data_IF_003702608432
#
_entry.id   IF_003702608432
#
_cell.length_a   1.000
_cell.length_b   1.000
_cell.length_c   1.000
_cell.angle_alpha   90.00
_cell.angle_beta   90.00
_cell.angle_gamma   90.00
#
_symmetry.space_group_name_H-M   'P 1'
#
loop_
_entity.id
_entity.type
_entity.pdbx_description
1 polymer ?
#
# COMPACT_ATOMS: atom_id res chain seq x y z
N UNK A 1 7.88 13.72 13.23
CA UNK A 1 8.36 12.94 12.53
C UNK A 1 8.60 12.79 11.03
N UNK A 2 10.40 13.15 10.03
CA UNK A 2 10.82 13.63 9.06
C UNK A 2 11.91 13.52 9.00
N UNK A 3 13.01 12.49 8.51
CA UNK A 3 12.29 12.25 7.22
C UNK A 3 11.31 10.92 7.28
N UNK A 4 10.32 10.63 6.90
CA UNK A 4 9.07 9.22 7.04
C UNK A 4 8.74 8.79 5.65
N UNK A 5 8.23 7.73 5.28
CA UNK A 5 7.56 7.27 4.45
C UNK A 5 6.12 6.56 5.65
N UNK A 6 5.07 7.44 5.03
CA UNK A 6 4.18 6.77 5.35
C UNK A 6 2.91 5.91 4.96
N UNK A 7 3.00 4.68 5.68
CA UNK A 7 2.07 3.78 4.61
C UNK A 7 1.19 2.77 5.83
N UNK A 8 0.12 2.69 5.00
CA UNK A 8 -0.84 1.87 4.92
C UNK A 8 -1.49 0.77 3.88
N UNK A 9 -2.96 0.18 4.38
CA UNK A 9 -3.56 -0.67 3.60
C UNK A 9 -4.51 0.75 2.77
N UNK A 10 -4.90 1.05 1.81
CA UNK A 10 -6.01 1.64 1.05
C UNK A 10 -5.60 3.00 1.78
N UNK A 11 -5.12 3.28 2.65
CA UNK A 11 -4.41 4.64 3.16
C UNK A 11 -4.27 5.68 2.03
N UNK A 12 -3.99 5.94 1.16
CA UNK A 12 -4.15 7.20 0.27
C UNK A 12 -5.20 7.50 -0.13
N UNK A 13 -6.33 6.63 -0.04
CA UNK A 13 -8.16 6.66 -0.43
C UNK A 13 -8.68 7.22 0.65
N UNK A 14 -8.90 6.72 1.70
CA UNK A 14 -9.23 6.94 3.30
C UNK A 14 -8.52 7.73 4.00
N UNK A 15 -7.77 6.93 4.47
CA UNK A 15 -6.90 7.97 6.04
C UNK A 15 -6.30 9.21 6.01
N UNK A 16 -5.86 9.04 4.57
CA UNK A 16 -4.84 10.75 4.21
C UNK A 16 -6.22 11.56 4.06
N UNK A 17 -7.36 11.45 3.68
CA UNK A 17 -8.46 12.31 3.53
C UNK A 17 -8.97 12.80 5.31
N UNK A 18 -9.09 11.61 5.65
CA UNK A 18 -9.52 11.79 7.37
C UNK A 18 -8.73 13.13 8.19
N UNK A 19 -7.15 12.34 8.25
CA UNK A 19 -6.04 13.03 8.70
C UNK A 19 -6.03 14.28 7.93
N UNK A 20 -6.05 15.00 7.48
CA UNK A 20 -6.11 16.50 6.26
C UNK A 20 -7.20 16.67 6.79
N UNK A 21 -8.57 16.38 6.88
CA UNK A 21 -9.51 17.34 7.41
C UNK A 21 -9.47 17.14 8.88
N UNK A 22 -8.62 16.22 9.77
CA UNK A 22 -8.74 16.43 11.36
C UNK A 22 -7.41 17.73 11.23
N UNK A 23 -6.50 17.55 10.68
CA UNK A 23 -5.62 18.39 10.96
C UNK A 23 -6.16 19.95 10.42
N UNK A 24 -6.95 20.36 9.22
CA UNK A 24 -7.82 20.97 9.39
C UNK A 24 -8.87 21.90 10.33
N UNK A 25 -9.67 20.85 11.16
CA UNK A 25 -10.09 21.03 11.91
C UNK A 25 -9.89 21.48 13.63
N UNK A 26 -8.64 21.13 13.40
CA UNK A 26 -7.58 21.28 14.62
C UNK A 26 -6.58 22.06 14.66
N UNK A 27 -7.09 23.02 13.53
CA UNK A 27 -5.97 24.05 13.25
C UNK A 27 -4.52 24.15 13.22
N UNK A 28 -3.62 22.59 12.85
CA UNK A 28 -2.51 22.41 12.29
C UNK A 28 -1.99 23.48 11.62
N UNK A 29 -0.69 23.19 11.75
CA UNK A 29 0.20 24.14 10.71
C UNK A 29 0.49 23.53 9.51
N UNK A 30 0.65 22.24 9.34
CA UNK A 30 0.49 21.85 8.54
C UNK A 30 -0.96 20.76 8.11
N UNK A 31 -1.44 20.96 7.04
CA UNK A 31 -2.39 19.54 6.98
C UNK A 31 -2.21 18.59 6.22
N UNK A 32 -1.04 18.96 5.80
CA UNK A 32 -0.03 17.67 4.26
C UNK A 32 1.22 16.85 5.07
N UNK A 33 0.77 17.17 6.42
CA UNK A 33 2.22 16.51 7.27
C UNK A 33 2.65 15.55 6.58
N UNK A 34 1.81 14.38 6.23
CA UNK A 34 2.57 12.89 5.70
C UNK A 34 2.88 13.02 4.21
N UNK A 35 3.29 14.49 3.77
CA UNK A 35 3.62 14.10 2.52
C UNK A 35 4.76 15.71 2.29
N UNK A 36 4.84 16.30 3.27
CA UNK A 36 5.87 17.33 3.18
C UNK A 36 7.09 17.16 4.48
N UNK A 37 8.34 18.52 4.58
CA UNK A 37 9.04 18.30 5.02
C UNK A 37 10.01 17.34 5.01
N UNK A 38 10.19 16.89 3.75
CA UNK A 38 10.58 15.04 3.60
C UNK A 38 9.87 14.27 4.10
N UNK A 39 8.80 13.97 4.25
CA UNK A 39 7.99 12.45 4.06
C UNK A 39 6.93 12.52 2.85
N UNK A 40 7.35 11.66 2.90
CA UNK A 40 6.63 10.91 1.54
C UNK A 40 5.44 9.91 2.21
N UNK A 41 4.51 9.04 1.28
CA UNK A 41 3.57 7.69 1.51
C UNK A 41 3.20 6.84 -0.06
N UNK A 42 3.45 5.78 0.49
CA UNK A 42 3.24 4.87 -0.02
C UNK A 42 2.12 3.80 0.11
N UNK A 43 1.04 3.36 -0.58
CA UNK A 43 -0.16 2.44 -0.18
C UNK A 43 0.11 1.04 0.18
N UNK A 44 0.16 0.11 0.36
CA UNK A 44 0.38 -1.41 0.75
C UNK A 44 -0.92 -1.85 -0.19
N UNK A 45 -1.85 -1.42 -0.74
CA UNK A 45 -3.03 -2.13 -1.13
C UNK A 45 -2.67 -1.65 -3.07
N UNK A 46 -1.61 -0.57 -3.34
CA UNK A 46 -1.71 -0.64 -4.31
C UNK A 46 0.10 -2.05 -4.78
N UNK A 47 0.75 -1.69 -3.64
CA UNK A 47 1.74 -2.50 -3.95
C UNK A 47 1.46 -4.48 -4.39
N UNK A 48 0.11 -4.61 -3.37
CA UNK A 48 -0.80 -6.10 -3.94
C UNK A 48 -1.05 -6.46 -4.96
N UNK A 49 -2.20 -5.09 -5.84
CA UNK A 49 -1.99 -4.93 -6.71
C UNK A 49 -0.60 -5.40 -7.50
N UNK A 50 0.08 -4.48 -7.71
CA UNK A 50 1.73 -5.24 -8.66
C UNK A 50 2.24 -6.26 -8.28
N UNK A 51 2.34 -7.07 -7.10
CA UNK A 51 2.13 -8.32 -6.97
C UNK A 51 1.29 -9.51 -7.29
N UNK A 52 -0.14 -8.93 -7.29
CA UNK A 52 -0.76 -9.84 -8.22
C UNK A 52 -0.70 -9.99 -9.87
N UNK A 53 -0.68 -8.99 -10.63
CA UNK A 53 0.13 -9.33 -11.68
C UNK A 53 1.33 -9.35 -12.11
N UNK A 54 2.76 -9.11 -11.12
CA UNK A 54 3.63 -9.50 -11.86
C UNK A 54 3.96 -10.54 -11.22
N UNK A 55 3.93 -11.24 -9.97
CA UNK A 55 4.65 -12.24 -9.41
C UNK A 55 3.53 -12.70 -8.12
N UNK A 56 1.89 -13.68 -8.67
CA UNK A 56 0.89 -13.72 -8.01
C UNK A 56 1.82 -14.42 -7.13
N UNK A 57 2.69 -15.50 -7.28
CA UNK A 57 3.34 -16.59 -6.54
C UNK A 57 3.57 -16.39 -5.51
N UNK A 58 4.09 -14.88 -4.91
CA UNK A 58 4.51 -14.46 -3.83
C UNK A 58 3.38 -14.24 -2.38
N UNK A 59 2.46 -14.77 -2.66
CA UNK A 59 1.10 -14.71 -1.83
C UNK A 59 0.15 -15.11 -2.10
N UNK A 60 -0.75 -16.22 -1.30
CA UNK A 60 -1.92 -16.92 -1.32
C UNK A 60 -2.96 -16.11 -1.60
N UNK A 61 -4.05 -16.08 -2.52
CA UNK A 61 -5.52 -15.39 -2.86
C UNK A 61 -6.57 -16.04 -2.69
N UNK A 62 -7.06 -15.51 -1.38
CA UNK A 62 -8.13 -15.24 -1.78
C UNK A 62 -9.52 -15.46 -2.60
N UNK A 63 -10.54 -16.57 -2.38
CA UNK A 63 -11.38 -16.67 -3.44
C UNK A 63 -12.58 -16.30 -3.41
N UNK A 64 -13.64 -15.36 -3.59
CA UNK A 64 -14.78 -15.34 -3.67
C UNK A 64 -15.50 -16.60 -3.84
N UNK A 65 -17.03 -16.30 -4.12
CA UNK A 65 -17.99 -17.89 -4.39
C UNK A 65 -18.39 -17.97 -5.76
N UNK A 66 -17.88 -16.67 -6.30
CA UNK A 66 -18.24 -16.20 -7.62
C UNK A 66 -16.77 -17.10 -8.56
N UNK A 67 -15.67 -16.69 -7.74
CA UNK A 67 -13.82 -17.59 -8.34
C UNK A 67 -12.95 -16.04 -8.70
N UNK A 68 -13.72 -14.73 -7.78
CA UNK A 68 -13.10 -13.83 -7.89
C UNK A 68 -11.78 -13.57 -6.85
N UNK A 69 -10.93 -12.73 -7.30
CA UNK A 69 -9.99 -12.57 -6.05
C UNK A 69 -10.08 -11.40 -5.14
N UNK A 70 -9.85 -11.68 -4.04
CA UNK A 70 -10.43 -10.57 -2.82
C UNK A 70 -9.16 -10.41 -2.07
N UNK A 71 -8.60 -8.72 -2.39
CA UNK A 71 -7.81 -8.06 -1.66
C UNK A 71 -8.13 -7.07 -0.86
N UNK A 72 -8.85 -7.65 -0.38
CA UNK A 72 -9.53 -7.40 1.50
C UNK A 72 -8.37 -7.92 2.65
N UNK A 73 -7.68 -6.34 3.38
CA UNK A 73 -6.74 -7.40 4.30
C UNK A 73 -7.32 -8.51 5.38
N UNK A 74 -8.45 -8.44 5.78
CA UNK A 74 -8.93 -9.28 6.24
C UNK A 74 -8.99 -10.55 6.18
N UNK A 75 -9.57 -10.97 4.60
CA UNK A 75 -8.96 -11.77 4.04
C UNK A 75 -7.46 -12.32 3.57
N UNK A 76 -6.94 -11.35 2.88
CA UNK A 76 -5.58 -11.54 2.54
C UNK A 76 -4.71 -12.04 3.20
N UNK A 77 -4.65 -11.12 4.90
CA UNK A 77 -3.89 -11.60 5.50
C UNK A 77 -3.76 -12.40 6.69
N UNK A 78 -4.76 -13.48 6.52
CA UNK A 78 -4.75 -14.86 7.20
C UNK A 78 -4.59 -15.88 6.41
N UNK A 79 -4.66 -15.68 5.07
CA UNK A 79 -4.49 -16.45 3.80
C UNK A 79 -2.80 -16.97 3.53
N UNK A 80 -2.24 -15.66 3.78
CA UNK A 80 -1.16 -15.73 4.25
C UNK A 80 -0.32 -15.82 5.56
N UNK A 81 -0.93 -16.49 6.52
CA UNK A 81 -0.55 -17.10 7.53
C UNK A 81 -0.43 -16.17 8.91
N UNK A 82 -0.95 -15.08 8.84
CA UNK A 82 -1.27 -13.75 9.63
C UNK A 82 -2.85 -14.20 10.44
N UNK A 83 -2.96 -14.85 11.08
CA UNK A 83 -4.36 -15.73 12.11
C UNK A 83 -4.33 -14.84 13.46
N UNK A 84 -3.29 -14.09 13.99
CA UNK A 84 -3.31 -13.56 15.26
C UNK A 84 -4.20 -12.35 15.23
N UNK A 85 -5.57 -12.17 14.70
CA UNK A 85 -6.16 -11.00 14.08
C UNK A 85 -7.36 -11.01 14.62
N UNK A 86 -7.88 -10.08 15.36
CA UNK A 86 -9.13 -9.50 15.94
C UNK A 86 -9.36 -8.90 14.36
N UNK A 87 -9.88 -8.90 13.24
CA UNK A 87 -10.70 -8.22 12.31
C UNK A 87 -11.00 -7.58 12.78
N UNK A 88 -10.93 -5.55 12.27
CA UNK A 88 -11.63 -4.15 12.70
C UNK A 88 -10.72 -4.32 14.39
N UNK A 89 -9.55 -4.22 14.39
CA UNK A 89 -8.34 -3.78 16.03
C UNK A 89 -7.33 -3.33 14.60
N UNK A 90 -7.54 -1.66 15.14
CA UNK A 90 -6.48 -0.45 14.23
C UNK A 90 -4.90 -1.37 14.40
N UNK A 91 -4.19 -1.63 15.74
CA UNK A 91 -3.13 -2.23 15.46
C UNK A 91 -3.14 -3.52 14.62
N UNK A 92 -4.01 -4.19 14.92
CA UNK A 92 -3.94 -5.69 14.00
C UNK A 92 -4.12 -5.10 12.70
N UNK A 93 -4.84 -4.76 12.24
CA UNK A 93 -4.61 -3.86 10.68
C UNK A 93 -3.18 -3.58 10.15
N UNK A 94 -2.54 -2.56 11.15
CA UNK A 94 -1.23 -2.56 10.96
C UNK A 94 -0.49 -3.18 10.91
N UNK A 95 -0.71 -4.33 11.87
CA UNK A 95 0.53 -5.61 11.72
C UNK A 95 -0.01 -6.57 10.80
N UNK A 96 -0.98 -6.53 9.98
CA UNK A 96 -1.64 -7.67 9.25
C UNK A 96 -0.62 -6.54 8.04
N UNK A 97 -0.61 -5.67 7.79
CA UNK A 97 -0.01 -4.70 6.77
C UNK A 97 1.70 -4.93 6.89
N UNK A 98 2.02 -5.17 7.69
CA UNK A 98 3.41 -5.04 8.19
C UNK A 98 3.69 -6.80 7.68
N UNK A 99 3.03 -7.90 8.15
CA UNK A 99 3.17 -9.18 7.70
C UNK A 99 3.31 -9.02 6.29
N UNK A 100 2.18 -8.86 5.68
CA UNK A 100 2.15 -8.48 3.77
C UNK A 100 3.48 -8.23 3.40
N UNK A 101 3.70 -6.43 3.61
CA UNK A 101 4.93 -5.82 3.28
C UNK A 101 6.16 -7.05 3.55
N UNK A 102 6.79 -7.50 4.82
CA UNK A 102 7.91 -8.65 5.19
C UNK A 102 7.65 -9.56 4.08
N UNK A 103 6.68 -10.62 3.67
CA UNK A 103 6.40 -11.34 3.01
C UNK A 103 6.53 -11.53 1.89
N UNK A 104 6.27 -9.84 1.06
CA UNK A 104 6.60 -9.39 -0.25
C UNK A 104 8.16 -8.88 -0.43
N UNK A 105 8.33 -8.27 0.81
CA UNK A 105 10.04 -7.70 0.41
C UNK A 105 10.81 -9.23 0.89
N UNK A 106 10.52 -10.43 1.32
CA UNK A 106 11.68 -11.17 1.76
C UNK A 106 11.22 -12.48 0.20
N UNK A 107 10.02 -12.23 -0.15
CA UNK A 107 10.16 -13.31 -1.18
C UNK A 107 10.90 -13.02 -2.49
N UNK A 108 10.27 -11.40 -2.83
CA UNK A 108 11.28 -10.36 -3.99
C UNK A 108 11.90 -9.58 -3.16
N UNK A 109 12.93 -9.35 -3.18
CA UNK A 109 13.51 -8.06 -2.44
C UNK A 109 13.82 -7.05 -3.54
N UNK A 110 13.82 -7.24 -4.72
CA UNK A 110 14.28 -6.44 -6.06
C UNK A 110 12.47 -5.71 -6.15
N UNK A 111 11.74 -6.47 -6.23
CA UNK A 111 10.33 -6.31 -6.71
C UNK A 111 10.31 -5.24 -5.74
N UNK A 112 10.06 -5.45 -3.91
CA UNK A 112 10.33 -4.76 -3.33
C UNK A 112 10.80 -3.11 -2.85
N UNK A 113 11.45 -3.14 -3.27
CA UNK A 113 12.56 -2.36 -3.67
C UNK A 113 12.08 -1.32 -4.74
N UNK A 114 11.59 -1.80 -6.19
CA UNK A 114 10.77 -1.19 -7.31
C UNK A 114 9.72 -0.42 -6.70
N UNK A 115 8.64 -1.58 -6.09
CA UNK A 115 7.63 -0.63 -5.64
C UNK A 115 8.00 0.31 -4.44
N UNK A 116 8.42 0.42 -3.60
CA UNK A 116 8.51 1.09 -2.39
C UNK A 116 9.49 2.64 -3.46
N UNK A 117 10.56 2.51 -4.21
CA UNK A 117 11.09 3.75 -5.08
C UNK A 117 9.94 4.12 -5.48
N UNK A 118 8.76 3.70 -6.17
CA UNK A 118 7.33 4.34 -6.58
C UNK A 118 6.56 5.22 -5.49
N UNK A 119 7.03 5.28 -4.48
CA UNK A 119 6.71 6.67 -3.54
C UNK A 119 7.27 7.72 -4.18
N UNK A 120 8.01 7.85 -4.87
CA UNK A 120 8.66 9.28 -5.21
C UNK A 120 8.37 9.81 -6.51
N UNK A 121 7.27 10.80 -6.73
CA UNK A 121 6.92 11.59 -7.66
C UNK A 121 7.90 11.42 -8.91
N UNK A 122 9.32 12.60 -7.99
CA UNK A 122 10.41 12.54 -9.13
C UNK A 122 10.60 11.29 -9.88
N UNK A 123 10.96 10.61 -9.28
CA UNK A 123 11.66 9.45 -10.01
C UNK A 123 10.46 8.58 -10.72
N UNK A 124 9.00 8.88 -10.56
CA UNK A 124 8.24 7.85 -11.41
C UNK A 124 7.92 9.28 -12.78
N UNK A 125 8.16 10.19 -12.46
CA UNK A 125 8.36 11.41 -13.52
C UNK A 125 9.31 10.98 -14.33
N UNK A 126 10.72 10.78 -13.95
CA UNK A 126 12.10 10.65 -14.91
C UNK A 126 11.30 9.47 -15.67
N UNK A 127 10.57 8.47 -15.50
CA UNK A 127 10.48 6.92 -15.92
C UNK A 127 9.21 7.24 -17.18
N UNK A 128 8.34 8.15 -16.57
CA UNK A 128 7.77 8.55 -18.05
C UNK A 128 7.76 9.28 -18.91
N UNK A 129 8.56 10.06 -18.81
CA UNK A 129 9.47 11.41 -19.44
C UNK A 129 10.47 10.29 -20.34
N UNK A 130 10.76 9.08 -20.13
CA UNK A 130 11.80 8.15 -21.08
C UNK A 130 10.74 8.14 -22.30
N UNK A 131 9.50 8.17 -22.06
CA UNK A 131 8.48 7.97 -23.12
C UNK A 131 8.77 6.08 -24.24
N UNK A 132 9.61 5.19 -22.85
CA UNK A 132 8.98 3.91 -22.94
C UNK A 132 7.91 3.54 -22.80
N UNK A 133 7.32 2.09 -23.40
CA UNK A 133 6.48 1.61 -23.11
C UNK A 133 6.24 1.32 -21.37
N UNK A 134 5.66 1.71 -21.06
CA UNK A 134 5.69 1.72 -19.24
C UNK A 134 3.66 0.99 -19.34
N UNK A 135 3.91 -0.26 -18.10
CA UNK A 135 3.00 -0.78 -17.37
C UNK A 135 2.24 -0.35 -15.99
N UNK A 136 1.14 0.16 -16.23
CA UNK A 136 0.68 0.85 -14.90
C UNK A 136 -0.50 -0.10 -14.66
N UNK A 137 0.15 -0.48 -13.38
CA UNK A 137 -1.13 -1.12 -12.38
C UNK A 137 -1.88 -0.24 -11.54
N UNK A 138 -3.77 -0.84 -12.19
CA UNK A 138 -4.70 -0.10 -11.55
C UNK A 138 -5.61 -0.97 -11.44
N UNK A 139 -6.45 -1.26 -10.58
CA UNK A 139 -7.38 -1.53 -10.04
C UNK A 139 -8.55 -1.26 -10.72
N UNK A 140 -8.57 -1.95 -12.02
CA UNK A 140 -10.09 -2.05 -12.84
C UNK A 140 -11.11 -2.51 -12.54
N UNK A 141 -12.10 -2.36 -11.90
CA UNK A 141 -13.31 -3.18 -11.75
C UNK A 141 -13.40 -3.03 -9.93
N UNK A 142 -14.93 -2.87 -9.89
CA UNK A 142 -15.36 -3.14 -8.20
C UNK A 142 -15.55 -4.13 -8.18
#
# INVERSE_FOLDING_TARGET
WAPAIWIGYNSLKFDEAMLRQTFYQTLQTNNYATQAKGNSRFDMMNAVYAVHAKHPELLNWPVNEDGKKIFKLDRLAPENGFNQHNAHDALGDVEATIHLARTIANGNPNLWAELLANHDKTRVQEKLETYKPAEVILRYGG
#
